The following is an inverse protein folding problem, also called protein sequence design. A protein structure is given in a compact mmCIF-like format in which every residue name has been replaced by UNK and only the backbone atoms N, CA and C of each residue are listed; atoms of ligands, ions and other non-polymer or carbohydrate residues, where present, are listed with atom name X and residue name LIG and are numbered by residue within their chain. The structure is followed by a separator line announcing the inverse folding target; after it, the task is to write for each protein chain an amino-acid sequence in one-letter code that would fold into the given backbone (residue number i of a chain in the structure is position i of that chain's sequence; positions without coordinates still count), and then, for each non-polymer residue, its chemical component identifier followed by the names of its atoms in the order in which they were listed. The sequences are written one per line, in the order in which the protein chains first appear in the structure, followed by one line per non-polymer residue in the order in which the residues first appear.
data_IF_593103212452
#
_entry.id   IF_593103212452
#
_cell.length_a   1.000
_cell.length_b   1.000
_cell.length_c   1.000
_cell.angle_alpha   90.00
_cell.angle_beta   90.00
_cell.angle_gamma   90.00
#
_symmetry.space_group_name_H-M   'P 1'
#
loop_
_entity.id
_entity.type
_entity.pdbx_description
1 polymer ?
#
# COMPACT_ATOMS: atom_id res chain seq x y z
N UNK A 1 28.44 3.90 -9.54
CA UNK A 1 28.49 2.28 -9.92
C UNK A 1 27.86 1.11 -9.24
N UNK A 2 27.11 0.59 -9.69
CA UNK A 2 26.01 -0.54 -9.05
C UNK A 2 26.78 -2.08 -9.33
N UNK A 3 27.32 -2.46 -8.24
CA UNK A 3 28.37 -3.48 -8.24
C UNK A 3 27.93 -4.68 -8.70
N UNK A 4 26.79 -4.93 -8.45
CA UNK A 4 25.74 -6.08 -9.03
C UNK A 4 24.35 -5.54 -9.50
N UNK A 5 24.14 -5.75 -10.90
CA UNK A 5 23.01 -5.54 -11.33
C UNK A 5 21.74 -6.56 -11.65
N UNK A 6 21.83 -7.34 -10.39
CA UNK A 6 20.51 -8.16 -10.53
C UNK A 6 19.71 -8.01 -8.88
N UNK A 7 18.24 -8.42 -9.01
CA UNK A 7 17.45 -8.39 -7.63
C UNK A 7 17.59 -9.76 -7.35
N UNK A 8 18.58 -11.13 -7.74
CA UNK A 8 18.74 -12.29 -7.69
C UNK A 8 19.63 -12.90 -6.14
N UNK A 9 19.21 -13.44 -5.63
CA UNK A 9 20.09 -13.88 -4.14
C UNK A 9 21.01 -14.90 -4.53
N UNK A 10 22.13 -14.76 -5.15
CA UNK A 10 23.14 -15.56 -5.32
C UNK A 10 23.83 -15.07 -4.30
N UNK A 11 24.32 -15.69 -3.13
CA UNK A 11 24.19 -15.48 -1.81
C UNK A 11 25.83 -14.41 -1.75
N UNK A 12 25.22 -13.53 -1.26
CA UNK A 12 26.46 -12.40 -1.48
C UNK A 12 27.48 -12.52 -0.72
N UNK A 13 27.68 -13.22 0.25
CA UNK A 13 28.96 -13.84 0.79
C UNK A 13 29.48 -14.86 -0.10
N UNK A 14 29.00 -16.11 -0.79
CA UNK A 14 29.79 -16.24 -2.17
C UNK A 14 30.58 -15.40 -2.83
N UNK A 15 29.76 -14.25 -3.57
CA UNK A 15 30.21 -13.09 -4.12
C UNK A 15 31.72 -12.99 -3.55
N UNK A 16 31.24 -12.10 -2.42
CA UNK A 16 32.24 -11.45 -1.65
C UNK A 16 33.53 -12.06 -1.47
N UNK A 17 32.94 -13.63 -0.96
CA UNK A 17 34.27 -14.61 -0.95
C UNK A 17 34.97 -14.75 -1.86
N UNK A 18 34.78 -14.95 -2.97
CA UNK A 18 35.23 -15.24 -4.28
C UNK A 18 36.27 -13.53 -4.88
N UNK A 19 35.81 -12.96 -4.57
CA UNK A 19 36.24 -11.41 -4.89
C UNK A 19 37.54 -11.54 -4.11
N UNK A 20 37.51 -12.20 -2.51
CA UNK A 20 38.23 -11.68 -1.53
C UNK A 20 39.66 -12.39 -1.89
N UNK A 21 38.93 -13.99 -2.40
CA UNK A 21 40.08 -14.55 -2.55
C UNK A 21 40.86 -14.25 -3.89
N UNK A 22 41.00 -13.00 -4.54
CA UNK A 22 41.51 -12.86 -5.87
C UNK A 22 42.90 -11.99 -5.32
N UNK A 23 43.98 -12.80 -5.05
CA UNK A 23 45.08 -12.10 -4.51
C UNK A 23 45.43 -10.69 -5.30
N UNK A 24 45.17 -10.41 -6.76
CA UNK A 24 45.95 -9.25 -7.12
C UNK A 24 45.09 -8.29 -6.90
N UNK A 25 43.62 -8.36 -6.42
CA UNK A 25 42.76 -7.32 -6.30
C UNK A 25 41.81 -6.98 -5.22
N UNK A 26 42.65 -7.86 -4.47
CA UNK A 26 41.67 -7.88 -2.55
C UNK A 26 41.68 -6.95 -2.13
N UNK A 27 42.80 -5.88 -1.94
CA UNK A 27 42.39 -4.16 -1.60
C UNK A 27 42.05 -3.03 -2.82
N UNK A 28 41.96 -3.58 -3.76
CA UNK A 28 40.79 -2.60 -4.08
C UNK A 28 39.70 -3.36 -4.34
N UNK A 29 39.14 -4.18 -4.32
CA UNK A 29 37.82 -4.79 -4.16
C UNK A 29 37.28 -4.17 -2.57
N UNK A 30 37.77 -4.79 -1.75
CA UNK A 30 37.92 -3.81 -0.64
C UNK A 30 37.50 -2.44 -0.22
N UNK A 31 38.98 -1.84 -0.83
CA UNK A 31 38.41 -0.32 -0.67
C UNK A 31 36.96 0.35 -2.24
N UNK A 32 37.01 -0.30 -2.68
CA UNK A 32 35.88 0.03 -3.81
C UNK A 32 34.84 -0.36 -3.47
N UNK A 33 34.44 -1.46 -2.23
CA UNK A 33 33.14 -2.07 -2.04
C UNK A 33 32.69 -1.46 -0.74
N UNK A 34 33.36 -1.20 -0.30
CA UNK A 34 33.27 -0.24 1.26
C UNK A 34 32.88 1.15 1.04
N UNK A 35 33.51 2.01 0.04
CA UNK A 35 33.26 3.12 -0.39
C UNK A 35 31.85 2.80 -1.21
N UNK A 36 31.74 2.03 -2.00
CA UNK A 36 30.15 1.91 -2.49
C UNK A 36 29.06 1.53 -1.62
N UNK A 37 29.13 0.78 -0.55
CA UNK A 37 28.49 0.63 0.95
C UNK A 37 28.35 2.08 1.95
N UNK A 38 29.21 2.54 1.65
CA UNK A 38 28.94 3.55 2.30
C UNK A 38 28.16 4.64 2.07
N UNK A 39 28.60 4.75 0.21
CA UNK A 39 27.39 5.75 -0.56
C UNK A 39 26.24 5.01 -0.13
N UNK A 40 25.64 3.59 -0.58
CA UNK A 40 24.54 3.18 -0.60
C UNK A 40 23.78 3.66 0.58
N UNK A 41 23.92 3.46 2.06
CA UNK A 41 23.97 3.82 3.25
C UNK A 41 23.73 5.40 3.63
N UNK A 42 24.55 6.22 2.85
CA UNK A 42 23.94 7.41 2.68
C UNK A 42 22.81 7.63 1.71
N UNK A 43 22.61 6.92 0.85
CA UNK A 43 21.81 7.25 0.28
C UNK A 43 20.37 6.63 0.71
N UNK A 44 20.65 6.08 1.45
CA UNK A 44 19.10 5.17 2.33
C UNK A 44 18.78 6.02 3.23
N UNK A 45 19.94 6.80 3.95
CA UNK A 45 19.26 7.81 4.89
C UNK A 45 18.73 8.84 4.55
N UNK A 46 19.13 9.23 2.94
CA UNK A 46 18.94 10.50 2.62
C UNK A 46 17.31 10.46 2.41
N UNK A 47 16.87 9.26 1.61
CA UNK A 47 16.05 8.73 1.05
C UNK A 47 15.02 8.57 2.14
N UNK A 48 15.13 8.16 3.53
CA UNK A 48 14.78 7.73 4.97
C UNK A 48 14.27 9.26 5.06
N UNK A 49 14.90 10.16 5.50
CA UNK A 49 14.63 11.52 5.72
C UNK A 49 13.66 12.31 4.78
N UNK A 50 13.63 12.01 3.12
CA UNK A 50 12.65 12.41 2.64
C UNK A 50 11.65 12.14 2.71
N UNK A 51 11.25 10.65 3.29
CA UNK A 51 10.29 9.69 3.25
C UNK A 51 9.31 10.93 4.18
N UNK A 52 9.68 11.28 5.39
CA UNK A 52 9.47 12.35 6.34
C UNK A 52 8.26 13.70 5.54
N UNK A 53 9.07 13.88 4.33
CA UNK A 53 8.59 15.26 4.43
C UNK A 53 7.30 14.97 2.79
N UNK A 54 7.79 13.72 1.92
CA UNK A 54 7.65 13.59 1.12
C UNK A 54 6.43 12.37 1.04
N UNK A 55 4.83 12.53 0.91
CA UNK A 55 4.04 11.47 1.08
C UNK A 55 4.23 10.34 -0.28
N UNK A 56 4.60 10.97 -0.95
CA UNK A 56 4.64 9.35 -2.29
C UNK A 56 5.76 8.72 -1.48
N UNK A 57 7.06 9.33 -1.03
CA UNK A 57 7.84 8.19 -0.63
C UNK A 57 7.42 7.37 0.46
N UNK A 58 6.55 8.42 1.54
CA UNK A 58 6.00 7.71 2.78
C UNK A 58 5.03 6.23 2.27
N UNK A 59 4.06 6.90 1.37
CA UNK A 59 3.38 5.78 0.71
C UNK A 59 4.18 4.40 -0.06
N UNK A 60 5.60 4.68 -0.75
CA UNK A 60 6.00 3.36 -1.03
C UNK A 60 6.68 2.56 0.13
N UNK A 61 7.22 3.54 0.78
CA UNK A 61 8.04 2.68 2.43
C UNK A 61 6.98 2.09 3.19
N UNK A 62 5.56 2.13 3.36
CA UNK A 62 4.73 1.62 3.86
C UNK A 62 3.84 0.25 3.24
N UNK A 63 3.85 0.61 2.10
CA UNK A 63 3.81 -0.59 0.83
C UNK A 63 4.39 -1.56 0.51
N UNK A 64 5.75 -1.01 0.38
CA UNK A 64 7.09 -1.88 0.10
C UNK A 64 7.45 -3.08 0.43
N UNK A 65 7.45 -4.20 -0.66
CA UNK A 65 8.14 -5.15 -0.02
C UNK A 65 9.96 -4.23 0.18
N UNK A 66 10.96 -4.05 0.77
CA UNK A 66 12.20 -3.35 1.19
C UNK A 66 12.80 -4.41 0.71
N UNK A 67 13.04 -5.92 0.50
CA UNK A 67 14.28 -6.14 -0.16
C UNK A 67 14.14 -6.10 -1.27
N UNK A 68 12.69 -6.03 -2.38
CA UNK A 68 13.07 -5.07 -3.99
C UNK A 68 13.04 -3.92 -3.86
N UNK A 69 12.28 -3.04 -3.14
CA UNK A 69 12.28 -1.24 -2.92
C UNK A 69 13.48 -1.07 -3.26
N UNK A 70 14.54 -1.42 -1.72
CA UNK A 70 15.91 -0.64 -1.79
C UNK A 70 16.50 -0.72 -2.92
N UNK A 71 16.75 -1.69 -3.46
CA UNK A 71 17.69 -1.93 -4.66
C UNK A 71 17.58 -0.92 -5.61
N UNK A 72 16.67 -0.58 -5.92
CA UNK A 72 15.68 0.48 -6.68
C UNK A 72 15.67 1.57 -6.64
N UNK A 73 15.90 2.36 -5.18
CA UNK A 73 15.86 3.41 -4.59
C UNK A 73 16.99 3.69 -5.00
N UNK A 74 18.21 2.92 -4.77
CA UNK A 74 19.31 3.40 -4.92
C UNK A 74 20.33 3.44 -6.01
N UNK A 75 19.49 2.65 -6.99
CA UNK A 75 20.13 2.18 -8.04
C UNK A 75 19.77 3.47 -8.92
N UNK A 76 18.40 4.23 -8.54
CA UNK A 76 18.02 5.40 -9.43
C UNK A 76 18.62 6.54 -8.45
N UNK A 77 19.32 6.91 -7.27
CA UNK A 77 20.19 7.94 -6.67
C UNK A 77 21.39 8.10 -7.12
N UNK A 78 22.23 6.43 -7.12
CA UNK A 78 23.18 6.41 -7.74
C UNK A 78 23.55 6.86 -9.37
N UNK A 79 22.47 6.35 -9.94
CA UNK A 79 22.35 7.25 -11.74
C UNK A 79 21.79 8.34 -11.47
N UNK A 80 21.45 9.70 -10.64
CA UNK A 80 21.24 10.57 -10.24
C UNK A 80 19.94 10.78 -10.82
N UNK A 81 18.94 10.30 -11.03
CA UNK A 81 17.37 10.01 -11.40
C UNK A 81 16.99 11.45 -10.50
N UNK A 82 16.00 12.44 -11.84
CA UNK A 82 15.34 13.82 -11.64
C UNK A 82 14.28 13.43 -10.45
N UNK A 83 14.27 14.35 -9.62
CA UNK A 83 13.25 13.90 -8.49
C UNK A 83 11.77 13.23 -9.00
N UNK A 84 11.83 14.10 -10.06
CA UNK A 84 10.39 13.53 -10.43
C UNK A 84 10.07 12.41 -10.83
N UNK A 85 11.21 12.01 -11.54
CA UNK A 85 11.29 10.38 -12.38
C UNK A 85 11.42 9.28 -11.08
N UNK A 86 12.29 10.16 -9.95
CA UNK A 86 11.96 9.37 -8.72
C UNK A 86 10.39 9.09 -7.86
N UNK A 87 9.70 10.23 -8.06
CA UNK A 87 8.42 10.07 -7.52
C UNK A 87 7.50 9.14 -8.08
N UNK A 88 8.00 9.67 -9.72
CA UNK A 88 6.93 8.34 -10.59
C UNK A 88 7.67 6.76 -10.65
N UNK A 89 8.59 6.44 -10.60
CA UNK A 89 8.96 5.10 -9.61
C UNK A 89 8.63 4.76 -8.68
N UNK A 90 8.53 5.75 -7.60
CA UNK A 90 8.62 5.13 -6.19
C UNK A 90 7.08 4.97 -6.33
N UNK A 91 5.28 6.29 -7.40
CA UNK A 91 4.47 5.50 -7.54
C UNK A 91 4.23 4.03 -7.98
N UNK A 92 5.28 3.88 -8.52
CA UNK A 92 4.52 2.60 -9.67
C UNK A 92 4.82 1.47 -9.01
N UNK A 93 6.08 1.79 -8.40
CA UNK A 93 6.76 0.67 -7.40
C UNK A 93 5.63 -0.01 -6.34
N UNK A 94 4.85 1.08 -5.42
CA UNK A 94 3.77 1.14 -4.05
C UNK A 94 2.74 0.35 -5.39
N UNK A 95 2.26 0.78 -6.01
CA UNK A 95 1.25 0.29 -6.73
C UNK A 95 0.88 -1.29 -7.15
N UNK A 96 2.46 -1.60 -7.72
CA UNK A 96 3.10 -2.65 -7.89
C UNK A 96 2.49 -3.83 -6.58
N UNK A 97 3.77 -3.23 -5.53
CA UNK A 97 3.68 -3.86 -4.07
C UNK A 97 1.99 -4.15 -3.67
N UNK A 98 1.55 -2.97 -3.69
CA UNK A 98 -0.35 -3.07 -3.15
C UNK A 98 -1.50 -4.20 -4.21
N UNK A 99 -0.92 -4.13 -5.38
CA UNK A 99 -1.58 -5.13 -6.05
C UNK A 99 -1.02 -6.90 -5.90
N UNK A 100 0.19 -6.82 -5.37
CA UNK A 100 0.58 -8.47 -5.25
C UNK A 100 -0.01 -8.41 -3.75
N UNK A 101 0.32 -7.42 -3.01
CA UNK A 101 -0.56 -7.59 -1.05
C UNK A 101 -1.95 -8.08 -1.66
N UNK A 102 -2.59 -7.57 -2.28
CA UNK A 102 -4.37 -6.88 -2.31
C UNK A 102 -4.32 -8.93 -3.12
N UNK A 103 -3.82 -9.10 -4.22
CA UNK A 103 -4.23 -10.43 -5.35
C UNK A 103 -3.59 -11.59 -4.23
N UNK A 104 -2.52 -11.43 -3.42
CA UNK A 104 -2.07 -12.73 -2.74
C UNK A 104 -1.56 -13.94 -4.01
N UNK A 105 -0.96 -13.36 -4.96
CA UNK A 105 -0.76 -14.30 -5.70
C UNK A 105 0.55 -15.22 -5.41
N UNK A 106 0.81 -16.50 -5.91
CA UNK A 106 2.24 -17.31 -5.32
C UNK A 106 3.26 -17.07 -6.44
N UNK A 107 3.15 -16.00 -7.57
CA UNK A 107 3.96 -15.94 -8.45
C UNK A 107 4.89 -15.19 -8.29
N UNK A 108 6.64 -14.88 -8.10
CA UNK A 108 7.54 -14.18 -7.47
C UNK A 108 7.68 -13.15 -8.03
N UNK A 109 7.60 -11.93 -7.64
CA UNK A 109 7.48 -10.45 -7.99
C UNK A 109 9.16 -9.98 -8.08
N UNK A 110 9.31 -10.31 -7.46
CA UNK A 110 10.94 -10.01 -7.77
C UNK A 110 11.82 -10.73 -9.01
N UNK A 111 10.89 -11.72 -9.44
CA UNK A 111 11.63 -12.54 -10.57
C UNK A 111 11.09 -11.63 -11.96
N UNK A 112 9.85 -11.16 -11.93
CA UNK A 112 9.38 -10.37 -12.34
C UNK A 112 9.63 -8.54 -12.96
N UNK A 113 9.89 -8.03 -12.09
CA UNK A 113 10.93 -7.17 -11.82
C UNK A 113 12.63 -7.21 -11.60
N UNK A 114 12.60 -8.31 -12.27
CA UNK A 114 14.18 -8.12 -12.42
C UNK A 114 14.69 -7.86 -13.83
N UNK A 115 13.89 -8.01 -14.98
CA UNK A 115 14.60 -7.48 -15.90
C UNK A 115 14.40 -5.98 -16.17
N UNK A 116 13.30 -5.27 -15.68
CA UNK A 116 12.78 -3.59 -15.85
C UNK A 116 14.16 -3.64 -15.05
N UNK A 117 14.24 -3.68 -13.74
CA UNK A 117 15.60 -3.05 -12.87
C UNK A 117 16.96 -2.87 -13.29
N UNK A 118 17.26 -4.32 -14.23
CA UNK A 118 18.45 -4.40 -14.81
C UNK A 118 18.91 -3.58 -16.37
N UNK A 119 17.14 -3.09 -16.69
CA UNK A 119 17.71 -2.14 -17.83
C UNK A 119 17.33 -0.43 -17.43
N UNK A 120 17.06 -0.70 -16.17
CA UNK A 120 16.56 0.94 -15.47
C UNK A 120 18.00 1.78 -15.52
N UNK A 121 17.98 3.32 -15.78
CA UNK A 121 19.04 3.87 -16.06
C UNK A 121 18.89 5.17 -15.73
N UNK A 122 18.75 6.04 -15.73
CA UNK A 122 18.43 7.54 -15.17
C UNK A 122 17.31 7.90 -15.28
N UNK A 123 15.91 7.30 -15.61
CA UNK A 123 14.97 7.42 -15.73
C UNK A 123 13.69 6.21 -15.43
N UNK A 124 12.82 6.63 -14.56
CA UNK A 124 11.21 5.59 -14.27
C UNK A 124 10.99 5.16 -15.57
N UNK A 125 11.01 5.55 -16.56
CA UNK A 125 9.91 5.05 -17.67
C UNK A 125 9.85 3.81 -17.80
N UNK A 126 11.46 3.14 -17.76
CA UNK A 126 11.46 1.26 -17.96
C UNK A 126 11.30 0.61 -16.81
N UNK A 127 11.06 1.55 -15.65
CA UNK A 127 10.48 0.54 -14.95
C UNK A 127 8.76 0.80 -14.78
N UNK A 128 7.98 1.69 -14.96
CA UNK A 128 6.89 2.40 -15.22
C UNK A 128 6.04 1.68 -15.87
N UNK A 129 6.66 1.53 -17.39
CA UNK A 129 6.19 1.06 -18.56
C UNK A 129 5.72 -0.95 -18.46
N UNK A 130 6.95 -1.03 -17.66
CA UNK A 130 7.21 -2.57 -17.69
C UNK A 130 5.91 -3.09 -16.46
N UNK A 131 5.44 -1.95 -15.49
CA UNK A 131 4.20 -2.11 -14.33
C UNK A 131 3.37 -1.90 -15.16
N UNK A 132 3.15 -1.34 -16.38
CA UNK A 132 1.97 -0.48 -16.75
C UNK A 132 1.53 -2.01 -17.50
N UNK A 133 2.47 -2.25 -18.34
CA UNK A 133 2.66 -3.59 -18.79
C UNK A 133 1.76 -4.66 -18.59
N UNK A 134 2.38 -5.09 -17.21
CA UNK A 134 1.64 -6.53 -16.01
C UNK A 134 0.31 -6.07 -15.73
N UNK A 135 -0.13 -5.01 -15.54
CA UNK A 135 -1.65 -4.09 -15.40
C UNK A 135 -2.25 -4.82 -16.54
N UNK A 136 -1.81 -4.95 -17.56
CA UNK A 136 -2.83 -4.73 -19.14
C UNK A 136 -2.80 -6.48 -19.24
N UNK A 137 -2.09 -7.24 -18.94
CA UNK A 137 -1.86 -8.59 -19.33
C UNK A 137 -3.19 -9.50 -19.07
N UNK A 138 -3.89 -10.19 -20.08
CA UNK A 138 -4.90 -10.83 -19.98
C UNK A 138 -4.44 -12.43 -20.21
N UNK A 139 -3.33 -12.41 -20.68
CA UNK A 139 -2.64 -14.39 -20.55
C UNK A 139 -2.08 -14.55 -19.48
N UNK A 140 -1.95 -15.68 -19.25
CA UNK A 140 -1.13 -16.77 -17.97
C UNK A 140 0.44 -15.58 -17.26
N UNK A 141 0.20 -14.70 -17.83
CA UNK A 141 1.11 -13.93 -17.12
C UNK A 141 0.45 -12.65 -16.00
N UNK A 142 -0.92 -12.62 -16.27
CA UNK A 142 -1.63 -11.96 -15.87
C UNK A 142 -1.80 -11.87 -14.40
N UNK A 143 -1.33 -12.48 -13.86
CA UNK A 143 -1.49 -12.27 -11.63
C UNK A 143 -1.72 -10.94 -11.30
N UNK A 144 -0.94 -9.90 -11.78
CA UNK A 144 -1.14 -8.65 -11.36
C UNK A 144 -2.19 -7.72 -12.20
N UNK A 145 -2.98 -8.25 -12.82
CA UNK A 145 -3.69 -7.52 -14.17
C UNK A 145 -4.91 -7.24 -13.38
N UNK A 146 -5.85 -6.02 -14.19
CA UNK A 146 -6.60 -5.27 -13.53
C UNK A 146 -7.95 -5.73 -13.28
N UNK A 147 -8.20 -7.17 -14.18
CA UNK A 147 -9.45 -8.16 -13.71
C UNK A 147 -9.03 -8.53 -12.45
N UNK A 148 -7.92 -9.23 -12.00
CA UNK A 148 -7.45 -9.73 -10.62
C UNK A 148 -7.48 -9.02 -9.57
N UNK A 149 -7.24 -7.33 -9.80
CA UNK A 149 -7.23 -6.06 -9.08
C UNK A 149 -8.64 -6.35 -8.95
N UNK A 150 -9.49 -6.45 -9.40
CA UNK A 150 -11.03 -5.81 -9.50
C UNK A 150 -11.63 -6.95 -8.83
N UNK A 151 -11.75 -8.28 -8.68
CA UNK A 151 -12.21 -9.76 -8.65
C UNK A 151 -11.00 -9.59 -6.58
N UNK A 152 -10.09 -9.29 -6.44
CA UNK A 152 -9.79 -9.17 -5.22
C UNK A 152 -10.04 -8.50 -4.57
N UNK A 153 -10.90 -7.12 -4.94
CA UNK A 153 -11.12 -6.00 -4.00
C UNK A 153 -12.13 -6.42 -3.79
N UNK A 154 -13.34 -7.21 -4.42
CA UNK A 154 -14.25 -7.46 -3.94
C UNK A 154 -14.63 -9.06 -3.22
N UNK A 155 -13.50 -9.07 -2.29
CA UNK A 155 -13.22 -10.36 -1.46
C UNK A 155 -12.79 -10.10 -0.31
N UNK A 156 -13.00 -10.36 0.96
CA UNK A 156 -12.67 -10.35 2.26
C UNK A 156 -10.77 -10.48 1.76
N UNK A 157 -10.17 -9.47 2.64
CA UNK A 157 -8.87 -8.84 2.51
C UNK A 157 -7.89 -9.23 3.54
N UNK A 158 -7.00 -9.20 3.67
CA UNK A 158 -5.86 -9.28 5.27
C UNK A 158 -6.39 -7.29 5.85
N UNK A 159 -6.68 -7.37 7.00
CA UNK A 159 -6.77 -6.41 7.51
C UNK A 159 -5.73 -5.44 7.44
N UNK A 160 -4.44 -5.70 7.37
CA UNK A 160 -3.33 -4.57 7.18
C UNK A 160 -3.64 -3.85 6.17
N UNK A 161 -3.63 -4.71 5.02
CA UNK A 161 -3.96 -4.99 3.73
C UNK A 161 -5.20 -3.34 3.65
N UNK A 162 -6.66 -3.55 4.48
CA UNK A 162 -7.46 -3.15 4.90
C UNK A 162 -7.41 -1.70 4.82
N UNK A 163 -6.23 -1.41 5.64
CA UNK A 163 -5.92 -0.44 6.61
C UNK A 163 -5.11 0.95 5.49
N UNK A 164 -4.06 -0.26 5.06
CA UNK A 164 -3.77 0.94 4.14
C UNK A 164 -4.79 1.03 2.64
N UNK A 165 -5.55 0.71 2.22
CA UNK A 165 -6.04 1.00 1.35
C UNK A 165 -7.02 2.08 1.79
N UNK A 166 -7.82 2.13 3.28
CA UNK A 166 -8.80 2.60 3.39
C UNK A 166 -7.83 4.14 4.01
N UNK A 167 -6.19 4.26 4.03
CA UNK A 167 -5.46 5.09 4.59
C UNK A 167 -5.13 5.81 2.99
N UNK A 168 -4.92 5.29 1.58
CA UNK A 168 -5.29 6.05 0.40
C UNK A 168 -6.63 6.75 0.54
N UNK A 169 -7.85 5.48 0.44
CA UNK A 169 -9.14 6.17 0.43
C UNK A 169 -9.13 7.80 1.24
N UNK A 170 -8.54 8.00 2.22
CA UNK A 170 -8.81 8.76 3.27
C UNK A 170 -8.35 10.05 2.42
N UNK A 171 -7.19 10.13 2.02
CA UNK A 171 -6.02 11.02 1.30
C UNK A 171 -6.67 11.55 0.09
N UNK A 172 -7.54 10.37 -0.56
CA UNK A 172 -8.41 11.17 -1.91
C UNK A 172 -9.48 11.89 -1.30
N UNK A 173 -10.27 11.30 -0.35
CA UNK A 173 -11.24 12.04 0.00
C UNK A 173 -10.92 13.53 0.83
N UNK A 174 -9.68 13.57 1.13
CA UNK A 174 -9.15 14.64 1.64
C UNK A 174 -9.12 15.56 0.36
N UNK A 175 -8.75 15.16 -0.39
CA UNK A 175 -8.17 15.93 -1.81
C UNK A 175 -9.58 16.87 -2.72
N UNK A 176 -10.15 15.44 -2.63
CA UNK A 176 -11.55 15.82 -3.23
C UNK A 176 -12.21 17.32 -2.37
N UNK A 177 -12.09 17.28 -1.29
CA UNK A 177 -12.78 18.21 -0.39
C UNK A 177 -12.60 19.42 -0.75
N UNK A 178 -11.21 19.85 -0.46
CA UNK A 178 -10.43 21.57 -0.96
C UNK A 178 -9.25 21.01 -1.41
N UNK A 179 -8.58 21.84 -2.17
CA UNK A 179 -7.29 21.70 -2.73
C UNK A 179 -6.43 22.64 -1.60
N UNK A 180 -5.25 22.07 -1.09
CA UNK A 180 -3.92 22.66 -0.65
C UNK A 180 -4.37 22.34 1.23
N UNK A 181 -5.48 21.07 1.40
CA UNK A 181 -5.12 20.26 2.91
C UNK A 181 -3.90 19.74 2.55
N UNK A 182 -3.18 19.74 3.62
CA UNK A 182 -2.14 18.44 4.08
C UNK A 182 -2.77 17.13 4.29
N UNK A 183 -2.02 16.69 3.65
CA UNK A 183 -2.39 14.74 3.30
C UNK A 183 -1.94 14.20 4.80
N UNK A 184 -2.61 13.31 5.20
CA UNK A 184 -2.36 12.51 6.16
C UNK A 184 -1.16 11.71 6.01
N UNK A 185 -0.20 11.45 7.06
CA UNK A 185 0.64 10.17 6.86
C UNK A 185 0.28 9.13 7.73
N UNK A 186 0.28 8.07 7.08
CA UNK A 186 -0.12 6.42 7.91
C UNK A 186 0.54 6.61 9.53
N UNK A 187 1.48 7.09 9.77
CA UNK A 187 1.94 7.30 11.33
C UNK A 187 1.40 8.32 11.89
N UNK A 188 0.82 9.02 11.24
CA UNK A 188 0.35 10.25 12.02
C UNK A 188 -0.83 9.70 12.69
N UNK A 189 -1.38 8.46 12.32
CA UNK A 189 -3.05 7.79 12.70
C UNK A 189 -2.19 6.84 13.90
N UNK A 190 -2.45 7.03 14.79
CA UNK A 190 -2.10 6.58 16.04
C UNK A 190 -2.52 5.44 16.16
N UNK A 191 -1.88 4.20 16.45
CA UNK A 191 -1.66 2.96 16.10
C UNK A 191 -3.51 2.32 15.25
N UNK A 192 -2.92 2.57 13.67
CA UNK A 192 -4.08 2.34 13.06
C UNK A 192 -5.03 0.99 13.44
N UNK A 193 -5.99 0.93 13.76
CA UNK A 193 -6.89 -0.24 13.68
C UNK A 193 -8.06 -0.11 12.72
N UNK A 194 -8.70 -1.61 12.90
CA UNK A 194 -9.47 -1.02 11.46
C UNK A 194 -11.11 -1.73 12.08
N UNK A 195 -11.95 -0.77 11.83
CA UNK A 195 -13.03 -0.97 12.83
C UNK A 195 -13.90 -1.65 11.62
N UNK A 196 -14.66 -2.47 12.24
CA UNK A 196 -16.19 -3.14 11.08
C UNK A 196 -17.48 -1.98 12.16
N UNK A 197 -17.70 -1.34 10.97
CA UNK A 197 -19.06 -0.50 11.51
C UNK A 197 -20.06 -0.83 11.71
N UNK A 198 -20.93 -1.56 11.26
CA UNK A 198 -21.68 -2.87 11.53
C UNK A 198 -20.47 -4.20 11.71
N UNK A 199 -20.77 -4.78 13.15
CA UNK A 199 -19.43 -4.87 14.04
C UNK A 199 -19.54 -6.47 13.69
N UNK A 200 -18.73 -7.47 14.18
CA UNK A 200 -18.37 -9.08 13.53
C UNK A 200 -19.43 -9.85 14.64
N UNK A 201 -19.17 -9.50 16.03
CA UNK A 201 -20.37 -10.05 16.62
C UNK A 201 -21.71 -9.03 16.59
N UNK A 202 -22.61 -9.72 15.86
CA UNK A 202 -23.76 -9.14 15.95
C UNK A 202 -24.35 -8.29 17.29
N UNK A 203 -24.65 -7.22 17.34
CA UNK A 203 -25.03 -7.05 18.73
C UNK A 203 -26.51 -7.25 18.62
N UNK A 204 -27.02 -7.76 19.66
CA UNK A 204 -28.64 -8.48 19.92
C UNK A 204 -29.08 -7.22 20.68
N UNK A 205 -28.91 -6.40 20.79
CA UNK A 205 -29.81 -5.33 21.33
C UNK A 205 -31.14 -4.87 20.05
N UNK A 206 -32.15 -4.25 20.39
CA UNK A 206 -33.30 -4.31 20.03
C UNK A 206 -32.86 -2.70 19.43
N UNK A 207 -32.99 -2.14 17.81
CA UNK A 207 -33.26 -1.07 17.40
C UNK A 207 -31.36 -0.49 17.79
N UNK A 208 -30.61 -1.75 17.66
CA UNK A 208 -29.08 -1.40 17.41
C UNK A 208 -28.18 -0.48 16.10
N UNK A 209 -29.55 0.01 15.28
CA UNK A 209 -28.96 0.72 13.97
C UNK A 209 -28.06 0.30 13.09
N UNK A 210 -28.26 -1.41 12.79
CA UNK A 210 -27.97 -2.03 12.22
C UNK A 210 -28.46 -2.93 11.12
N UNK A 211 -28.79 -3.66 9.94
CA UNK A 211 -29.57 -4.24 8.97
C UNK A 211 -29.27 -5.78 9.97
N UNK A 212 -30.59 -7.04 9.67
CA UNK A 212 -30.34 -8.20 9.98
C UNK A 212 -29.20 -8.78 9.28
N UNK A 213 -28.45 -9.34 10.04
CA UNK A 213 -27.20 -10.39 9.59
C UNK A 213 -27.89 -11.64 9.12
N UNK A 214 -27.99 -11.51 8.33
CA UNK A 214 -28.65 -13.11 7.67
C UNK A 214 -27.12 -13.42 6.76
N UNK A 215 -27.55 -14.58 6.14
CA UNK A 215 -26.36 -15.09 4.76
C UNK A 215 -26.21 -14.63 4.07
N UNK A 216 -26.35 -13.31 3.41
CA UNK A 216 -26.11 -12.62 2.32
C UNK A 216 -24.82 -11.61 3.09
N UNK A 217 -25.47 -11.02 3.93
CA UNK A 217 -24.84 -10.13 5.23
C UNK A 217 -23.06 -10.31 5.21
N UNK A 218 -23.79 -11.89 5.77
CA UNK A 218 -22.27 -12.53 6.43
C UNK A 218 -21.41 -12.69 5.52
N UNK A 219 -21.59 -13.30 4.08
CA UNK A 219 -20.90 -13.59 2.59
C UNK A 219 -20.64 -12.61 2.21
N UNK A 220 -21.06 -11.21 1.82
CA UNK A 220 -20.80 -10.25 0.90
C UNK A 220 -20.69 -8.93 1.92
N UNK A 221 -21.12 -8.64 2.92
CA UNK A 221 -21.20 -7.29 3.50
C UNK A 221 -20.34 -6.92 4.49
N UNK A 222 -20.15 -8.05 5.68
CA UNK A 222 -19.17 -8.28 7.10
C UNK A 222 -17.73 -7.91 6.66
N UNK A 223 -17.17 -8.59 5.45
CA UNK A 223 -15.72 -8.50 5.35
C UNK A 223 -15.37 -8.06 4.13
N UNK A 224 -16.21 -6.81 3.92
CA UNK A 224 -15.78 -5.61 3.03
C UNK A 224 -15.34 -4.34 3.32
N UNK A 225 -14.71 -3.71 2.42
CA UNK A 225 -13.82 -2.82 2.85
C UNK A 225 -15.24 -1.87 3.13
N UNK A 226 -16.39 -1.76 2.40
CA UNK A 226 -17.25 -0.77 2.21
C UNK A 226 -17.77 -0.65 3.92
N UNK A 227 -17.56 -2.08 4.98
CA UNK A 227 -18.25 -2.15 6.27
C UNK A 227 -16.95 -1.64 7.01
N UNK A 228 -15.75 -1.43 7.10
CA UNK A 228 -14.20 -1.16 7.44
C UNK A 228 -14.24 0.20 7.52
N UNK A 229 -13.80 0.60 8.53
CA UNK A 229 -13.44 2.43 8.85
C UNK A 229 -11.86 1.90 9.73
N UNK A 230 -10.93 3.55 9.08
CA UNK A 230 -9.73 3.55 9.97
C UNK A 230 -10.41 4.25 11.26
N UNK A 231 -9.37 4.11 12.50
CA UNK A 231 -10.10 4.53 13.95
C UNK A 231 -8.54 4.62 14.54
N UNK A 232 -7.96 5.40 15.55
CA UNK A 232 -7.02 5.51 16.57
C UNK A 232 -7.62 3.70 17.11
N UNK A 233 -6.36 3.19 17.84
CA UNK A 233 -6.66 1.81 18.06
C UNK A 233 -7.39 2.13 19.97
N UNK A 234 -6.87 3.57 20.60
CA UNK A 234 -7.98 3.96 21.62
C UNK A 234 -9.24 4.24 21.69
N UNK A 235 -9.91 4.87 20.30
CA UNK A 235 -10.81 5.28 19.65
C UNK A 235 -11.33 3.51 19.32
N UNK A 236 -10.91 2.71 18.73
CA UNK A 236 -11.68 1.57 18.56
C UNK A 236 -11.98 0.38 19.88
N UNK A 237 -11.02 0.46 20.33
CA UNK A 237 -11.13 -0.38 21.81
C UNK A 237 -12.54 0.02 22.94
N UNK A 238 -12.66 1.46 22.91
CA UNK A 238 -13.99 1.98 23.40
C UNK A 238 -15.36 1.90 22.82
N UNK A 239 -15.38 1.51 21.32
CA UNK A 239 -16.46 1.09 20.38
C UNK A 239 -17.30 -0.16 20.79
N UNK A 240 -16.12 -1.18 20.72
CA UNK A 240 -16.34 -2.64 20.83
C UNK A 240 -17.73 -2.80 19.91
N UNK A 241 -18.63 -3.93 20.28
CA UNK A 241 -19.79 -4.07 19.31
C UNK A 241 -21.44 -3.20 19.52
N UNK A 242 -20.79 -1.91 19.92
CA UNK A 242 -22.03 -0.97 20.54
C UNK A 242 -22.63 -0.86 19.03
N UNK A 243 -23.85 -0.10 19.53
CA UNK A 243 -24.93 0.22 18.54
C UNK A 243 -24.44 1.02 18.16
N UNK A 244 -24.96 1.26 16.42
CA UNK A 244 -24.48 2.22 15.48
C UNK A 244 -24.40 3.39 15.78
N UNK A 245 -25.78 4.21 16.31
CA UNK A 245 -25.85 5.39 16.86
C UNK A 245 -24.43 5.75 17.76
N UNK A 246 -23.98 4.95 18.43
CA UNK A 246 -23.08 5.42 19.40
C UNK A 246 -21.62 5.58 18.69
N UNK A 247 -21.48 4.82 17.64
CA UNK A 247 -20.23 4.44 17.17
C UNK A 247 -20.32 5.86 16.02
N UNK A 248 -20.88 5.90 15.23
CA UNK A 248 -21.37 7.28 14.78
C UNK A 248 -21.74 8.78 15.04
N UNK A 249 -21.65 8.84 16.83
CA UNK A 249 -21.37 10.06 17.79
C UNK A 249 -19.89 9.96 17.26
N UNK A 250 -19.31 9.00 17.84
CA UNK A 250 -17.62 9.64 17.97
C UNK A 250 -17.20 9.62 16.56
N UNK A 251 -17.75 9.53 15.38
CA UNK A 251 -16.62 9.63 14.00
C UNK A 251 -16.69 10.95 13.81
N UNK A 252 -15.87 11.51 14.24
CA UNK A 252 -15.46 13.19 13.88
C UNK A 252 -14.02 13.64 13.40
N UNK A 253 -13.20 12.46 13.08
CA UNK A 253 -11.98 13.32 13.42
C UNK A 253 -12.12 12.84 11.76
N UNK A 254 -11.30 12.09 11.02
CA UNK A 254 -11.50 11.03 9.72
C UNK A 254 -12.33 11.72 8.51
N UNK A 255 -12.13 11.77 7.31
CA UNK A 255 -13.30 12.24 5.82
C UNK A 255 -13.82 11.00 6.01
N UNK A 256 -13.09 10.09 6.34
CA UNK A 256 -13.86 8.57 5.92
C UNK A 256 -15.05 8.39 6.83
N UNK A 257 -14.88 8.62 8.40
CA UNK A 257 -15.43 8.78 9.35
C UNK A 257 -17.01 9.73 9.26
N UNK A 258 -16.67 10.70 9.02
CA UNK A 258 -17.56 12.14 8.21
C UNK A 258 -18.79 11.86 7.07
N UNK A 259 -18.14 10.87 5.83
CA UNK A 259 -18.21 10.33 4.90
C UNK A 259 -20.06 9.07 5.22
N UNK A 260 -19.80 8.14 6.24
CA UNK A 260 -20.27 7.36 6.63
C UNK A 260 -21.42 8.45 8.01
N UNK A 261 -20.86 9.32 8.07
CA UNK A 261 -21.96 10.53 9.15
C UNK A 261 -23.14 11.36 8.08
N UNK A 262 -22.71 11.49 6.61
CA UNK A 262 -23.45 12.07 5.66
C UNK A 262 -24.04 11.43 5.21
N UNK A 263 -23.72 9.53 4.66
CA UNK A 263 -24.31 7.96 4.52
C UNK A 263 -25.69 7.87 5.30
N UNK A 264 -25.39 8.12 6.69
CA UNK A 264 -26.66 8.14 7.44
C UNK A 264 -27.38 9.51 8.45
N UNK A 265 -27.08 10.20 7.12
CA UNK A 265 -28.17 11.48 8.05
C UNK A 265 -29.77 11.60 7.69
N UNK A 266 -30.26 11.05 6.51
CA UNK A 266 -31.71 10.84 7.17
C UNK A 266 -32.28 9.73 7.59
N UNK A 267 -31.52 8.64 7.44
CA UNK A 267 -31.87 6.91 8.38
C UNK A 267 -30.56 6.88 9.42
N UNK A 268 -30.39 6.98 10.68
CA UNK A 268 -29.66 6.40 11.75
C UNK A 268 -29.18 4.89 11.17
N UNK A 269 -29.51 4.01 10.63
CA UNK A 269 -29.53 2.83 10.47
C UNK A 269 -28.56 2.48 9.20
N UNK A 270 -27.20 1.69 9.54
CA UNK A 270 -26.21 0.98 8.74
C UNK A 270 -26.64 -0.11 7.90
N UNK A 271 -26.85 -0.14 6.85
CA UNK A 271 -27.35 -1.27 5.73
C UNK A 271 -26.66 -1.69 4.94
N UNK A 272 -27.17 -2.62 4.06
CA UNK A 272 -26.52 -3.38 3.13
C UNK A 272 -26.45 -2.23 1.95
N UNK A 273 -27.15 -1.47 1.79
CA UNK A 273 -27.59 -0.47 0.18
C UNK A 273 -25.88 0.28 0.53
N UNK A 274 -26.04 0.79 1.87
CA UNK A 274 -25.10 2.05 2.27
C UNK A 274 -23.53 1.18 2.43
N UNK A 275 -23.44 -0.31 2.53
CA UNK A 275 -21.94 -0.72 2.60
C UNK A 275 -21.61 -1.00 1.28
N UNK A 276 -22.78 -1.72 0.82
CA UNK A 276 -22.61 -1.58 -0.71
C UNK A 276 -22.10 -0.34 -1.56
N UNK A 277 -22.77 0.97 -1.77
CA UNK A 277 -22.42 2.15 -2.04
C UNK A 277 -21.13 2.80 -1.62
N UNK A 278 -20.62 2.16 -0.53
CA UNK A 278 -19.35 3.29 0.10
C UNK A 278 -18.19 2.04 -0.48
N UNK A 279 -18.01 0.71 -0.71
CA UNK A 279 -17.52 -0.55 -0.91
C UNK A 279 -17.33 0.40 -2.74
N UNK A 280 -18.26 0.45 -3.38
CA UNK A 280 -18.06 0.43 -4.69
C UNK A 280 -17.05 1.77 -4.95
N UNK A 281 -17.38 2.81 -4.20
CA UNK A 281 -16.78 4.27 -3.99
C UNK A 281 -15.15 4.08 -3.85
N UNK A 282 -15.12 3.19 -2.89
CA UNK A 282 -13.81 2.77 -2.62
C UNK A 282 -12.99 2.07 -3.43
N UNK A 283 -13.60 0.61 -4.04
CA UNK A 283 -13.03 -0.10 -5.25
C UNK A 283 -12.86 0.70 -6.59
N UNK A 284 -13.72 1.31 -6.95
CA UNK A 284 -13.83 2.43 -8.00
C UNK A 284 -12.88 3.33 -8.03
N UNK A 285 -12.37 4.03 -6.71
CA UNK A 285 -11.16 4.87 -6.47
C UNK A 285 -9.56 4.20 -6.63
N UNK A 286 -9.69 3.09 -6.03
CA UNK A 286 -8.37 2.21 -6.17
C UNK A 286 -7.97 1.53 -7.27
N UNK A 287 -8.97 1.27 -8.21
CA UNK A 287 -8.93 0.34 -9.49
C UNK A 287 -8.55 1.71 -10.54
N UNK A 288 -9.18 2.65 -10.50
CA UNK A 288 -8.10 4.10 -11.14
C UNK A 288 -6.79 4.06 -10.57
N UNK A 289 -6.48 3.91 -9.37
CA UNK A 289 -5.19 4.50 -8.41
C UNK A 289 -4.14 3.28 -8.66
N UNK A 290 -4.11 2.46 -8.75
CA UNK A 290 -3.45 1.05 -8.49
C UNK A 290 -3.44 0.44 -10.02
#
# INVERSE_FOLDING_TARGET
KVYRNSLDDIGSTDFVNKELGKADSCISFIREFTQLLSSCFSQISNFLDETKKNITYHALLIAADRSIMFPFVIKALLKGMPQKELEELARALEQIFLRHRIIGTRANLLWRLTECYKNMDNSAKTVVNHIQWMKSRKDWWGYWNNDELLRTLNMGMNHNTAKILLWKYENHLIQCGKAGYKMLRYDDIEQPHLEHIAPQTENKEPNNGYCSYDEDFYNRYLECLGNYLLLSGSHNISLSNERFQKKRESYTYLRQQREVLGMTEKDLIWDKDKIHLRHSKIVDYLIQTL
#
